data_IF_119956598450
#
_entry.id   IF_119956598450
#
_cell.length_a   1.000
_cell.length_b   1.000
_cell.length_c   1.000
_cell.angle_alpha   90.00
_cell.angle_beta   90.00
_cell.angle_gamma   90.00
#
_symmetry.space_group_name_H-M   'P 1'
#
loop_
_entity.id
_entity.type
_entity.pdbx_description
1 polymer ?
#
# COMPACT_ATOMS: atom_id res chain seq x y z
N UNK A 1 1.93 0.84 6.35
CA UNK A 1 2.58 -0.11 8.01
C UNK A 1 3.28 1.62 8.15
N UNK A 2 4.23 1.63 7.52
CA UNK A 2 5.06 2.68 8.08
C UNK A 2 4.45 3.89 8.10
N UNK A 3 3.70 4.17 7.14
CA UNK A 3 2.94 5.31 7.21
C UNK A 3 2.02 5.89 8.38
N UNK A 4 1.47 4.62 8.38
CA UNK A 4 0.63 4.69 9.54
C UNK A 4 1.41 4.65 11.07
N UNK A 5 2.36 4.28 11.37
CA UNK A 5 3.27 4.58 12.38
C UNK A 5 4.25 5.70 12.85
N UNK A 6 4.09 6.37 11.52
CA UNK A 6 4.32 7.53 11.32
C UNK A 6 3.69 8.68 11.42
N UNK A 7 2.54 8.53 11.28
CA UNK A 7 1.14 9.25 11.68
C UNK A 7 0.77 9.10 13.22
N UNK A 8 1.00 8.43 13.88
CA UNK A 8 1.03 7.90 15.15
C UNK A 8 1.60 8.68 16.05
N UNK A 9 3.35 8.57 15.68
CA UNK A 9 4.31 9.08 16.31
C UNK A 9 4.71 11.44 16.15
N UNK A 10 3.94 11.46 15.10
CA UNK A 10 3.39 12.98 14.48
C UNK A 10 2.45 13.23 15.89
N UNK A 11 1.47 12.45 15.91
CA UNK A 11 0.39 12.67 16.58
C UNK A 11 0.85 13.04 18.40
N UNK A 12 1.66 11.94 18.69
CA UNK A 12 2.25 11.73 20.17
C UNK A 12 3.23 12.82 20.61
N UNK A 13 3.77 13.20 19.73
CA UNK A 13 4.83 14.61 19.84
C UNK A 13 3.99 16.04 19.47
N UNK A 14 2.39 15.62 19.26
CA UNK A 14 1.62 16.84 18.71
C UNK A 14 1.92 17.98 17.56
N UNK A 15 2.53 17.33 16.40
CA UNK A 15 2.66 17.66 14.96
C UNK A 15 1.32 17.39 14.46
N UNK A 16 0.71 16.34 14.15
CA UNK A 16 -0.72 16.21 14.15
C UNK A 16 -1.93 16.24 14.98
N UNK A 17 -2.48 17.53 14.79
CA UNK A 17 -3.46 17.59 15.82
C UNK A 17 -5.00 17.54 15.21
N UNK A 18 -4.93 16.57 14.20
CA UNK A 18 -6.23 15.75 13.88
C UNK A 18 -6.81 14.44 14.75
N UNK A 19 -7.46 14.01 14.18
CA UNK A 19 -8.49 12.51 14.97
C UNK A 19 -7.32 11.78 14.13
N UNK A 20 -6.84 10.45 14.89
CA UNK A 20 -6.42 9.36 14.02
C UNK A 20 -7.46 8.53 13.54
N UNK A 21 -8.59 8.58 13.93
CA UNK A 21 -9.82 7.22 14.22
C UNK A 21 -9.07 6.37 13.41
N UNK A 22 -10.01 5.35 12.39
CA UNK A 22 -9.51 3.95 12.67
C UNK A 22 -8.18 3.96 11.14
N UNK A 23 -7.10 3.25 11.88
CA UNK A 23 -5.59 3.14 10.84
C UNK A 23 -5.56 1.58 10.41
N UNK A 24 -6.82 1.27 10.13
CA UNK A 24 -6.55 -0.04 9.59
C UNK A 24 -6.38 -0.34 8.40
N UNK A 25 -5.43 -1.09 7.69
CA UNK A 25 -5.04 -1.10 6.33
C UNK A 25 -5.83 -1.88 5.79
N UNK A 26 -6.40 -1.69 5.11
CA UNK A 26 -7.29 -2.72 3.92
C UNK A 26 -6.93 -3.12 2.79
N UNK A 27 -6.86 -4.60 2.68
CA UNK A 27 -6.67 -5.19 1.25
C UNK A 27 -7.81 -5.66 0.67
N UNK A 28 -8.22 -5.09 -0.55
CA UNK A 28 -9.07 -6.03 -1.62
C UNK A 28 -9.16 -6.36 -2.94
N UNK A 29 -9.28 -6.64 -3.14
CA UNK A 29 -9.39 -7.14 -4.88
C UNK A 29 -10.46 -7.24 -5.63
N UNK A 30 -10.44 -7.43 -7.02
CA UNK A 30 -10.87 -7.87 -7.61
C UNK A 30 -11.30 -8.39 -9.03
N UNK A 31 -11.60 -8.94 -10.28
CA UNK A 31 -11.31 -9.67 -11.42
C UNK A 31 -9.89 -8.90 -12.00
N UNK A 32 -9.33 -8.00 -11.68
CA UNK A 32 -8.23 -7.42 -12.38
C UNK A 32 -7.05 -6.55 -11.46
N UNK A 33 -7.62 -6.49 -10.43
CA UNK A 33 -6.71 -5.32 -9.48
C UNK A 33 -6.85 -6.33 -8.19
N UNK A 34 -5.82 -6.01 -7.66
CA UNK A 34 -5.25 -5.93 -5.91
C UNK A 34 -4.97 -4.49 -5.08
N UNK A 35 -5.65 -3.97 -4.40
CA UNK A 35 -5.84 -2.75 -3.77
C UNK A 35 -5.73 -2.56 -2.60
N UNK A 36 -4.23 -1.78 -1.36
CA UNK A 36 -4.16 -2.01 -0.37
C UNK A 36 -4.21 -0.02 0.11
N UNK A 37 -5.12 0.21 0.98
CA UNK A 37 -5.39 1.25 1.48
C UNK A 37 -4.67 1.63 2.70
N UNK A 38 -4.05 2.80 3.18
CA UNK A 38 -4.03 3.21 4.49
C UNK A 38 -4.46 4.86 4.63
N UNK A 39 -4.44 5.06 6.06
CA UNK A 39 -4.95 5.89 6.33
C UNK A 39 -3.83 6.59 7.32
N UNK A 40 -2.56 6.57 6.19
CA UNK A 40 -1.17 7.07 7.18
C UNK A 40 -0.70 8.36 6.87
N UNK A 41 0.51 9.06 6.62
CA UNK A 41 0.61 10.36 6.89
C UNK A 41 0.30 10.82 5.17
N UNK A 42 0.39 9.93 3.94
CA UNK A 42 0.30 9.98 2.59
C UNK A 42 1.82 10.81 2.36
N UNK A 43 1.85 11.46 1.16
CA UNK A 43 2.91 11.67 0.45
C UNK A 43 2.67 13.25 -0.61
N UNK A 44 3.42 14.01 -0.87
CA UNK A 44 2.92 15.07 -1.29
C UNK A 44 3.87 14.73 -2.87
N UNK A 45 3.52 15.51 -3.94
CA UNK A 45 3.86 15.62 -5.26
C UNK A 45 5.75 15.54 -4.97
N UNK A 46 6.33 16.18 -4.44
CA UNK A 46 7.41 16.06 -4.05
C UNK A 46 8.45 15.17 -3.34
N UNK A 47 7.44 14.22 -2.67
CA UNK A 47 7.84 13.00 -1.97
C UNK A 47 7.68 12.14 -2.89
N UNK A 48 6.85 12.15 -3.76
CA UNK A 48 6.19 11.15 -4.70
C UNK A 48 7.63 10.92 -5.91
N UNK A 49 7.97 11.73 -6.20
CA UNK A 49 9.15 12.21 -7.35
C UNK A 49 10.19 12.28 -6.36
N UNK A 50 10.49 12.23 -5.21
CA UNK A 50 12.16 11.82 -4.27
C UNK A 50 11.79 10.27 -4.13
N UNK A 51 10.91 9.60 -3.47
CA UNK A 51 10.73 8.12 -3.17
C UNK A 51 10.54 7.38 -4.09
N UNK A 52 10.06 7.92 -4.82
CA UNK A 52 9.16 6.71 -6.24
C UNK A 52 9.62 6.81 -7.40
N UNK A 53 9.90 7.73 -7.62
CA UNK A 53 10.75 8.13 -9.45
C UNK A 53 12.12 8.32 -8.96
N UNK A 54 12.66 8.82 -8.08
CA UNK A 54 14.42 8.40 -8.49
C UNK A 54 14.94 7.03 -7.84
N UNK A 55 14.10 6.26 -6.95
CA UNK A 55 14.58 4.81 -7.15
C UNK A 55 14.35 4.14 -8.54
N UNK A 56 12.93 4.71 -8.68
CA UNK A 56 12.64 3.95 -10.39
C UNK A 56 14.27 4.16 -11.53
N UNK A 57 15.14 5.54 -11.45
CA UNK A 57 15.20 6.23 -12.61
C UNK A 57 17.49 5.88 -11.90
N UNK A 58 17.02 5.60 -10.87
CA UNK A 58 18.81 5.52 -10.08
C UNK A 58 19.47 4.07 -10.46
N UNK A 59 18.27 3.22 -11.05
CA UNK A 59 18.93 1.78 -11.44
C UNK A 59 18.79 0.88 -10.55
N UNK A 60 17.68 0.10 -9.94
CA UNK A 60 17.38 -0.77 -9.17
C UNK A 60 19.32 -1.70 -9.30
N UNK A 61 19.55 -2.00 -10.38
CA UNK A 61 20.39 -2.53 -10.58
C UNK A 61 21.70 -2.11 -10.34
N UNK A 62 21.82 -0.93 -10.29
CA UNK A 62 22.99 -0.28 -9.33
C UNK A 62 23.04 -0.15 -7.96
N UNK A 63 21.91 0.55 -7.57
CA UNK A 63 21.48 0.12 -6.32
C UNK A 63 21.67 -1.15 -5.93
N UNK A 64 21.15 -1.90 -6.23
CA UNK A 64 21.90 -3.82 -5.68
C UNK A 64 22.82 -4.27 -5.67
N UNK A 65 23.56 -4.03 -6.75
CA UNK A 65 25.33 -4.30 -6.85
C UNK A 65 25.61 -3.81 -5.39
N UNK A 66 25.23 -2.33 -5.54
CA UNK A 66 26.25 -1.49 -4.64
C UNK A 66 26.13 -1.86 -3.41
N UNK A 67 24.93 -2.65 -2.91
CA UNK A 67 24.72 -2.74 -1.85
C UNK A 67 24.73 -4.43 -1.57
N UNK A 68 25.32 -5.14 -1.98
CA UNK A 68 24.79 -6.59 -2.46
C UNK A 68 24.96 -7.36 -1.09
N UNK A 69 25.48 -6.48 -0.15
CA UNK A 69 25.86 -7.40 1.15
C UNK A 69 25.04 -6.78 2.24
N UNK A 70 24.16 -5.88 2.07
CA UNK A 70 22.97 -5.13 3.08
C UNK A 70 21.57 -5.17 2.30
N UNK A 71 21.63 -5.59 1.40
CA UNK A 71 20.05 -5.87 0.59
C UNK A 71 18.58 -6.44 1.47
N UNK A 72 18.63 -6.78 2.26
CA UNK A 72 17.62 -7.15 3.07
C UNK A 72 17.20 -6.13 4.02
N UNK A 73 18.21 -5.50 5.07
CA UNK A 73 18.05 -4.00 5.69
C UNK A 73 17.58 -3.05 5.06
N UNK A 74 17.92 -2.82 3.55
CA UNK A 74 17.92 -1.87 2.51
C UNK A 74 16.44 -1.78 1.92
N UNK A 75 16.17 -3.09 1.47
CA UNK A 75 14.90 -3.20 0.99
C UNK A 75 13.91 -2.75 2.01
N UNK A 76 13.89 -2.68 3.19
CA UNK A 76 12.50 -1.70 4.15
C UNK A 76 12.78 -0.41 4.15
N UNK A 77 14.21 0.17 4.18
CA UNK A 77 14.49 1.57 4.59
C UNK A 77 14.41 2.16 2.89
N UNK A 78 14.26 2.07 1.89
CA UNK A 78 14.34 2.67 0.85
C UNK A 78 13.41 2.52 -0.33
N UNK A 79 12.04 1.76 0.27
CA UNK A 79 10.99 1.66 -0.69
C UNK A 79 11.00 0.81 -2.16
N UNK A 80 12.51 -0.04 -1.88
CA UNK A 80 12.75 -1.04 -3.36
C UNK A 80 11.50 -2.50 -2.74
N UNK A 81 10.73 -2.39 -1.69
CA UNK A 81 9.30 -3.19 -1.97
C UNK A 81 8.39 -2.84 -2.69
N UNK A 82 8.47 -1.26 -2.72
CA UNK A 82 7.11 -1.38 -3.73
C UNK A 82 7.44 -1.63 -5.31
N UNK A 83 8.26 -1.59 -5.37
CA UNK A 83 8.72 -2.13 -7.30
C UNK A 83 8.54 -3.66 -7.20
N UNK A 84 8.81 -4.23 -6.18
CA UNK A 84 8.23 -5.55 -6.49
C UNK A 84 7.09 -5.78 -7.05
N UNK A 85 5.74 -4.88 -6.44
CA UNK A 85 4.57 -4.73 -7.52
C UNK A 85 4.81 -4.84 -8.93
N UNK A 86 5.79 -4.63 -9.69
CA UNK A 86 6.10 -5.14 -11.09
C UNK A 86 6.40 -6.48 -11.34
N UNK A 87 6.55 -7.12 -10.33
CA UNK A 87 6.77 -8.35 -10.37
C UNK A 87 5.23 -9.11 -10.84
N UNK A 88 4.23 -8.72 -10.50
CA UNK A 88 3.00 -9.30 -10.64
C UNK A 88 2.20 -8.29 -11.40
N UNK A 89 2.55 -7.25 -11.82
CA UNK A 89 1.61 -6.27 -12.00
C UNK A 89 1.84 -5.85 -13.61
N UNK A 90 1.19 -5.28 -14.36
CA UNK A 90 1.27 -4.86 -15.92
C UNK A 90 1.17 -3.05 -15.54
N UNK A 91 0.68 -2.88 -14.44
CA UNK A 91 0.37 -1.40 -13.90
C UNK A 91 0.48 -1.04 -12.54
N UNK A 92 0.73 0.01 -12.04
CA UNK A 92 0.93 0.15 -10.75
C UNK A 92 0.28 1.79 -10.56
N UNK A 93 -0.68 2.10 -9.93
CA UNK A 93 -1.31 3.61 -9.35
C UNK A 93 -1.09 3.77 -8.01
N UNK A 94 -0.87 4.59 -7.67
CA UNK A 94 -0.43 5.40 -5.93
C UNK A 94 -1.69 6.25 -6.52
N UNK A 95 -2.83 6.20 -5.37
CA UNK A 95 -3.55 7.53 -4.77
C UNK A 95 -3.22 8.03 -3.60
N UNK A 96 -2.93 8.97 -3.32
CA UNK A 96 -2.28 9.82 -2.01
C UNK A 96 -2.73 11.43 -1.86
N UNK A 97 -3.21 11.80 -0.55
CA UNK A 97 -3.37 12.96 0.32
C UNK A 97 -2.73 12.89 1.09
N UNK A 98 -1.88 13.79 1.75
CA UNK A 98 -1.00 14.35 2.51
C UNK A 98 -2.06 14.87 3.92
N UNK A 99 -1.02 14.43 4.95
CA UNK A 99 -1.85 14.26 6.67
C UNK A 99 -2.33 16.41 6.40
N UNK A 100 -1.27 16.99 6.28
CA UNK A 100 -1.58 18.53 6.36
C UNK A 100 -2.85 18.79 5.73
N UNK A 101 -3.43 19.82 6.14
CA UNK A 101 -4.65 20.37 5.45
C UNK A 101 -4.24 21.25 4.23
N UNK A 102 -5.23 21.46 3.91
CA UNK A 102 -5.02 21.85 2.37
C UNK A 102 -3.94 21.02 0.99
N UNK A 103 -3.95 19.96 1.81
CA UNK A 103 -2.68 19.32 0.58
C UNK A 103 -3.75 18.27 -0.52
N UNK A 104 -3.01 18.86 -1.54
CA UNK A 104 -3.93 18.31 -2.88
C UNK A 104 -3.23 17.25 -3.02
N UNK A 105 -4.11 16.10 -3.14
CA UNK A 105 -4.71 14.39 -3.36
C UNK A 105 -3.73 14.59 -5.12
N UNK A 106 -2.95 13.36 -4.54
CA UNK A 106 -2.18 13.59 -6.20
C UNK A 106 -2.01 11.75 -6.59
N UNK A 107 -2.10 11.43 -8.27
CA UNK A 107 -2.56 10.33 -8.49
C UNK A 107 -1.28 9.96 -9.36
N UNK A 108 -0.21 9.35 -9.14
CA UNK A 108 0.78 8.31 -9.75
C UNK A 108 0.62 6.98 -10.51
N UNK A 109 1.19 6.89 -11.60
CA UNK A 109 0.91 5.97 -12.35
C UNK A 109 1.86 5.44 -13.18
N UNK A 110 2.30 4.50 -13.28
CA UNK A 110 3.62 3.84 -14.30
C UNK A 110 2.98 2.18 -14.48
N UNK A 111 3.80 1.92 -16.18
CA UNK A 111 3.43 0.71 -16.36
C UNK A 111 4.40 0.07 -16.33
N UNK A 112 5.52 0.06 -15.60
CA UNK A 112 6.75 -0.51 -15.45
C UNK A 112 7.89 -0.13 -16.53
N UNK A 113 7.83 0.52 -17.45
CA UNK A 113 8.84 1.69 -18.02
C UNK A 113 8.97 2.96 -17.31
N UNK A 114 10.39 3.18 -18.21
CA UNK A 114 10.55 4.67 -17.31
C UNK A 114 9.67 5.22 -17.62
N UNK A 115 8.33 5.86 -18.03
CA UNK A 115 7.85 6.84 -18.46
C UNK A 115 6.41 6.80 -17.00
N UNK A 116 5.83 7.54 -16.11
CA UNK A 116 5.03 8.06 -15.33
C UNK A 116 4.31 9.16 -15.33
N UNK A 117 3.17 8.84 -15.33
CA UNK A 117 2.15 10.17 -14.73
C UNK A 117 2.44 10.75 -13.50
N UNK A 118 2.01 11.82 -13.08
CA UNK A 118 1.70 12.39 -12.10
C UNK A 118 0.32 13.71 -12.58
N UNK A 119 -0.02 13.31 -11.40
CA UNK A 119 -1.55 14.51 -11.92
C UNK A 119 -2.12 14.82 -10.68
N UNK A 120 -2.70 15.94 -10.20
CA UNK A 120 -3.60 15.84 -9.22
C UNK A 120 -5.27 15.07 -9.19
N UNK A 121 -5.53 14.56 -8.26
CA UNK A 121 -7.07 13.71 -8.71
C UNK A 121 -7.49 14.41 -6.81
N UNK A 122 -8.75 13.48 -6.80
CA UNK A 122 -9.56 13.22 -5.74
C UNK A 122 -9.56 12.43 -5.06
N UNK A 123 -9.34 12.47 -3.29
CA UNK A 123 -9.56 11.55 -2.36
C UNK A 123 -9.71 12.50 -0.99
N UNK A 124 -10.67 12.16 -0.31
CA UNK A 124 -11.66 12.70 0.87
C UNK A 124 -10.32 12.49 1.90
N UNK A 125 -10.10 11.35 2.47
CA UNK A 125 -9.26 11.04 3.13
C UNK A 125 -7.62 11.46 2.81
N UNK A 126 -6.92 11.51 4.06
CA UNK A 126 -5.18 11.80 4.05
C UNK A 126 -5.01 10.41 4.10
N UNK A 127 -3.88 9.96 3.79
CA UNK A 127 -3.19 8.32 3.16
C UNK A 127 -3.45 7.87 2.08
N UNK A 128 -3.04 6.68 1.68
CA UNK A 128 -2.46 5.83 0.11
C UNK A 128 -3.36 4.95 0.18
N UNK A 129 -3.65 4.62 -1.18
CA UNK A 129 -4.17 3.42 -2.03
C UNK A 129 -3.34 3.37 -2.99
N UNK A 130 -2.70 2.00 -3.08
CA UNK A 130 -1.74 1.44 -4.11
C UNK A 130 -2.94 0.20 -4.59
N UNK A 131 -2.85 0.50 -5.79
CA UNK A 131 -3.68 -0.53 -7.03
C UNK A 131 -2.68 -0.98 -8.32
N UNK A 132 -2.46 -2.45 -7.84
CA UNK A 132 -1.99 -3.14 -8.67
C UNK A 132 -2.85 -4.02 -9.36
N UNK A 133 -2.41 -3.32 -11.09
CA UNK A 133 -3.43 -4.02 -12.18
C UNK A 133 -2.18 -5.14 -12.38
N UNK A 134 -2.84 -6.43 -11.77
CA UNK A 134 -2.39 -7.68 -12.28
C UNK A 134 -2.03 -7.84 -13.91
N UNK A 135 -1.03 -8.84 -14.11
CA UNK A 135 -0.69 -9.20 -15.28
C UNK A 135 -1.23 -10.55 -16.02
N UNK A 136 -1.55 -11.36 -17.07
CA UNK A 136 -1.97 -12.18 -17.42
C UNK A 136 -1.59 -13.56 -16.67
N UNK A 137 0.03 -13.44 -16.48
CA UNK A 137 0.45 -14.61 -16.03
C UNK A 137 0.24 -14.54 -14.44
N UNK A 138 -0.06 -13.71 -13.81
CA UNK A 138 0.06 -13.70 -12.34
C UNK A 138 -1.74 -14.23 -11.43
N UNK A 139 -2.08 -13.55 -12.59
CA UNK A 139 -3.81 -13.88 -12.40
C UNK A 139 -4.29 -14.85 -11.47
N UNK A 140 -3.85 -15.72 -10.66
CA UNK A 140 -4.02 -16.57 -9.70
C UNK A 140 -3.58 -15.90 -8.54
N UNK A 141 -3.21 -14.56 -8.44
CA UNK A 141 -3.32 -13.70 -6.85
C UNK A 141 -4.46 -13.16 -7.00
N UNK A 142 -5.13 -13.31 -7.69
CA UNK A 142 -6.51 -12.59 -7.95
C UNK A 142 -7.79 -13.74 -7.79
N UNK A 143 -7.28 -14.34 -6.35
CA UNK A 143 -7.71 -15.74 -5.06
C UNK A 143 -8.11 -15.24 -4.17
N UNK A 144 -9.03 -14.85 -3.21
CA UNK A 144 -9.13 -14.50 -1.61
C UNK A 144 -8.25 -15.35 -0.92
N UNK A 145 -8.49 -17.02 -1.42
CA UNK A 145 -7.72 -17.99 -0.23
C UNK A 145 -6.34 -18.02 -0.47
N UNK A 146 -5.95 -17.29 -1.58
CA UNK A 146 -4.01 -17.03 -1.85
C UNK A 146 -3.83 -15.76 -1.19
N UNK A 147 -5.07 -14.86 -1.29
CA UNK A 147 -4.05 -13.21 -0.80
C UNK A 147 -4.13 -13.78 0.97
N UNK A 148 -5.36 -14.09 1.25
CA UNK A 148 -5.92 -14.21 2.95
C UNK A 148 -4.31 -15.28 3.75
N UNK A 149 -4.12 -16.38 2.44
CA UNK A 149 -2.49 -17.26 3.22
C UNK A 149 -1.29 -16.34 3.42
N UNK A 150 -1.06 -15.09 1.96
CA UNK A 150 0.21 -14.83 2.28
C UNK A 150 -0.71 -13.38 2.78
N UNK A 151 -1.17 -12.52 3.56
CA UNK A 151 -1.59 -11.91 4.52
C UNK A 151 -1.57 -12.51 5.53
N UNK A 152 -1.66 -14.00 6.24
CA UNK A 152 -1.91 -14.18 7.29
C UNK A 152 -0.27 -15.03 7.51
N UNK A 153 0.76 -15.45 6.60
CA UNK A 153 2.21 -15.76 6.65
C UNK A 153 3.06 -14.42 7.05
N UNK A 154 2.97 -13.08 6.15
CA UNK A 154 4.18 -12.27 6.37
C UNK A 154 3.64 -11.02 7.08
N UNK A 155 2.12 -10.91 7.22
CA UNK A 155 1.72 -10.15 8.17
C UNK A 155 0.66 -9.88 9.32
N UNK A 156 1.38 -11.32 10.10
CA UNK A 156 0.57 -11.39 11.81
C UNK A 156 1.24 -10.87 12.21
N UNK A 157 2.26 -10.38 12.59
CA UNK A 157 3.16 -9.64 13.64
C UNK A 157 3.21 -8.27 13.50
N UNK A 158 2.62 -7.76 12.57
CA UNK A 158 2.47 -5.93 11.76
C UNK A 158 2.25 -5.41 13.22
N UNK A 159 2.47 -4.56 13.68
CA UNK A 159 1.61 -3.31 14.45
C UNK A 159 0.46 -2.70 14.29
N UNK A 160 0.18 -2.97 12.92
CA UNK A 160 -1.00 -2.10 12.64
C UNK A 160 -2.20 -3.28 11.78
N UNK A 161 -3.62 -2.95 12.29
CA UNK A 161 -4.54 -4.11 12.01
C UNK A 161 -4.68 -3.88 10.81
N UNK A 162 -4.96 -5.04 9.81
CA UNK A 162 -4.77 -5.36 8.54
C UNK A 162 -6.26 -5.92 8.41
N UNK A 163 -6.85 -5.62 7.63
CA UNK A 163 -8.10 -5.78 6.98
C UNK A 163 -8.70 -6.74 5.64
N UNK A 164 -8.81 -7.81 5.69
CA UNK A 164 -9.35 -8.50 4.42
C UNK A 164 -10.86 -9.58 4.34
N UNK A 165 -11.58 -8.74 3.26
CA UNK A 165 -12.57 -9.02 3.62
C UNK A 165 -13.37 -8.65 4.45
N UNK A 166 -14.46 -9.56 4.75
CA UNK A 166 -15.44 -9.31 6.35
C UNK A 166 -15.76 -10.64 6.62
N UNK A 167 -15.69 -10.48 8.37
CA UNK A 167 -16.11 -11.38 8.85
C UNK A 167 -17.00 -12.18 8.52
N UNK A 168 -17.37 -13.66 8.60
CA UNK A 168 -18.10 -14.75 8.17
C UNK A 168 -18.63 -15.39 9.22
N UNK A 169 -20.50 -15.49 9.72
CA UNK A 169 -21.09 -16.51 10.56
C UNK A 169 -21.81 -17.06 10.21
N UNK A 170 -22.29 -18.31 10.47
CA UNK A 170 -22.94 -19.51 9.88
C UNK A 170 -24.15 -19.36 10.56
N UNK A 171 -25.27 -19.18 9.09
CA UNK A 171 -26.66 -18.48 9.30
C UNK A 171 -26.84 -19.27 8.52
N UNK A 172 -28.18 -20.61 8.74
CA UNK A 172 -28.94 -20.76 7.70
C UNK A 172 -28.69 -22.30 7.05
N UNK A 173 -27.74 -22.32 7.43
CA UNK A 173 -26.76 -23.32 6.73
C UNK A 173 -25.60 -23.45 5.57
N UNK A 174 -25.35 -21.93 5.48
CA UNK A 174 -24.68 -21.31 5.06
C UNK A 174 -23.82 -20.45 5.74
N UNK A 175 -22.12 -20.20 5.15
CA UNK A 175 -21.53 -18.73 6.08
C UNK A 175 -21.78 -17.13 4.92
N UNK A 176 -22.20 -16.70 5.99
CA UNK A 176 -22.59 -15.34 5.35
C UNK A 176 -21.71 -14.20 5.51
N UNK A 177 -21.00 -12.98 5.05
CA UNK A 177 -20.24 -12.04 5.81
C UNK A 177 -21.25 -10.91 7.07
N UNK A 178 -20.24 -10.57 7.44
CA UNK A 178 -21.11 -9.70 8.84
C UNK A 178 -20.24 -8.47 7.74
N UNK A 179 -21.23 -7.08 8.32
CA UNK A 179 -20.48 -6.00 8.54
C UNK A 179 -18.93 -5.65 8.88
N UNK A 180 -18.93 -6.76 9.96
CA UNK A 180 -17.29 -6.42 10.56
C UNK A 180 -15.94 -6.83 9.71
N UNK A 181 -15.21 -5.86 9.61
CA UNK A 181 -14.33 -6.09 8.75
C UNK A 181 -13.60 -7.79 9.34
N UNK A 182 -12.52 -8.53 8.35
CA UNK A 182 -12.15 -9.28 9.35
C UNK A 182 -10.42 -9.15 9.15
N UNK A 183 -10.32 -9.03 10.67
CA UNK A 183 -8.52 -8.45 10.75
C UNK A 183 -7.72 -9.57 11.10
N UNK A 184 -6.74 -9.65 10.06
CA UNK A 184 -5.66 -10.85 9.70
C UNK A 184 -4.49 -11.09 11.28
N UNK A 185 -3.96 -9.89 11.55
CA UNK A 185 -3.32 -10.06 12.37
C UNK A 185 -3.68 -9.39 13.91
#
# INVERSE_FOLDING_TARGET
VDATQKLKTLASVGEFKGELGDLTVHVSFDSNTIKISDRGIGMTAEEIDKYINQIAFSGAEEFVEKYKNDAAAIIGHFGLGFYSSFMVSKKVEIVTKWYKEGAVPMKWSCDGTPEYTLEETEKEDRGTDIILYIDDENKDFLNKDKINSLLTKYCRYLPVPIAFGKKQEWKDGKYVDTDEDNIIN
#
